data_IF_424237769470
#
_entry.id   IF_424237769470
#
_cell.length_a   1.000
_cell.length_b   1.000
_cell.length_c   1.000
_cell.angle_alpha   90.00
_cell.angle_beta   90.00
_cell.angle_gamma   90.00
#
_symmetry.space_group_name_H-M   'P 1'
#
loop_
_entity.id
_entity.type
_entity.pdbx_description
1 polymer ?
#
# COMPACT_ATOMS: atom_id res chain seq x y z
N UNK A 1 -5.43 11.98 -2.16
CA UNK A 1 -4.42 11.32 -1.50
C UNK A 1 -3.42 11.94 -0.30
N UNK A 2 -3.04 11.64 0.44
CA UNK A 2 -2.66 12.33 1.57
C UNK A 2 -1.01 12.49 0.44
N UNK A 3 -0.72 13.57 0.86
CA UNK A 3 1.13 13.81 -0.21
C UNK A 3 2.32 12.39 0.40
N UNK A 4 2.61 12.17 1.41
CA UNK A 4 3.46 11.27 1.87
C UNK A 4 3.06 10.24 1.40
N UNK A 5 1.78 9.62 1.25
CA UNK A 5 1.29 8.17 0.66
C UNK A 5 2.02 7.91 -0.76
N UNK A 6 1.34 9.44 -1.62
CA UNK A 6 2.04 9.49 -3.10
C UNK A 6 3.69 9.18 -2.62
N UNK A 7 4.75 10.16 -2.47
CA UNK A 7 5.36 10.43 -2.57
C UNK A 7 6.45 8.77 -1.90
N UNK A 8 5.59 7.68 -1.07
CA UNK A 8 6.38 6.54 -0.54
C UNK A 8 5.68 5.32 -1.51
N UNK A 9 4.48 5.58 -2.26
CA UNK A 9 4.43 4.72 -3.66
C UNK A 9 5.60 5.06 -4.64
N UNK A 10 5.95 6.07 -5.13
CA UNK A 10 6.88 6.77 -6.26
C UNK A 10 7.92 5.81 -5.87
N UNK A 11 8.28 6.26 -4.73
CA UNK A 11 9.38 5.03 -4.22
C UNK A 11 9.78 3.64 -4.08
N UNK A 12 8.35 3.04 -4.59
CA UNK A 12 7.97 1.97 -4.96
C UNK A 12 8.11 1.58 -5.85
N UNK A 13 8.11 2.40 -6.90
CA UNK A 13 7.72 2.23 -8.61
C UNK A 13 6.46 1.94 -8.95
N UNK A 14 5.61 2.19 -8.12
CA UNK A 14 4.32 2.21 -8.04
C UNK A 14 3.34 3.21 -8.55
N UNK A 15 2.85 3.42 -10.08
CA UNK A 15 2.01 4.54 -10.68
C UNK A 15 0.89 4.56 -9.97
N UNK A 16 1.17 5.89 -9.98
CA UNK A 16 -0.82 6.51 -9.19
C UNK A 16 -1.76 5.81 -9.58
N UNK A 17 -2.01 5.51 -11.07
CA UNK A 17 -3.09 4.93 -11.61
C UNK A 17 -3.18 3.51 -11.16
N UNK A 18 -2.13 2.46 -10.63
CA UNK A 18 -2.51 1.56 -9.87
C UNK A 18 -2.91 0.98 -8.74
N UNK A 19 -2.61 2.66 -7.64
CA UNK A 19 -3.01 2.66 -6.30
C UNK A 19 -4.05 3.78 -6.47
N UNK A 20 -4.88 3.22 -7.37
CA UNK A 20 -6.47 4.68 -7.86
C UNK A 20 -7.16 4.13 -6.36
N UNK A 21 -7.25 2.93 -6.12
CA UNK A 21 -8.24 2.98 -4.35
C UNK A 21 -8.12 3.55 -3.66
N UNK A 22 -6.85 3.27 -3.00
CA UNK A 22 -6.52 3.86 -1.69
C UNK A 22 -7.01 5.80 -1.88
N UNK A 23 -7.06 6.16 -3.13
CA UNK A 23 -7.51 7.74 -3.32
C UNK A 23 -8.89 8.58 -2.68
N UNK A 24 -9.69 7.69 -2.41
CA UNK A 24 -10.84 7.50 -1.39
C UNK A 24 -10.77 7.23 -0.34
N UNK A 25 -10.50 6.72 0.28
CA UNK A 25 -9.55 6.28 2.20
C UNK A 25 -9.51 7.62 2.80
N UNK A 26 -10.55 7.55 3.78
CA UNK A 26 -9.70 8.58 5.33
C UNK A 26 -8.45 8.63 5.60
N UNK A 27 -7.90 9.73 5.95
CA UNK A 27 -6.91 10.22 5.87
C UNK A 27 -6.22 9.08 6.84
N UNK A 28 -6.75 8.41 7.57
CA UNK A 28 -6.55 8.08 9.17
C UNK A 28 -5.63 6.71 8.54
N UNK A 29 -6.70 6.04 7.79
CA UNK A 29 -6.33 4.85 6.52
C UNK A 29 -4.75 4.87 5.79
N UNK A 30 -5.36 6.35 5.19
CA UNK A 30 -4.00 6.94 4.13
C UNK A 30 -2.68 6.55 4.81
N UNK A 31 -2.96 7.29 6.23
CA UNK A 31 -1.72 7.27 7.39
C UNK A 31 -1.60 5.94 7.66
N UNK A 32 -2.17 5.29 7.96
CA UNK A 32 -1.73 3.70 8.64
C UNK A 32 -0.85 2.63 7.50
N UNK A 33 -1.42 3.25 5.84
CA UNK A 33 -0.88 2.70 4.65
C UNK A 33 0.13 3.18 5.09
N UNK A 34 0.63 4.11 5.05
CA UNK A 34 1.86 4.66 4.85
C UNK A 34 3.22 4.18 5.92
N UNK A 35 2.38 4.14 7.70
CA UNK A 35 3.17 3.73 8.55
C UNK A 35 3.27 1.52 8.33
N UNK A 36 2.09 0.72 7.87
CA UNK A 36 2.99 -0.28 7.35
C UNK A 36 3.94 0.02 6.26
N UNK A 37 3.60 -0.09 5.37
CA UNK A 37 4.76 0.35 3.86
C UNK A 37 5.68 0.99 4.37
N UNK A 38 6.32 1.29 4.93
CA UNK A 38 7.29 1.95 5.89
C UNK A 38 8.18 1.00 6.45
N UNK A 39 7.48 0.11 7.32
CA UNK A 39 8.20 -1.18 7.35
C UNK A 39 9.10 -2.26 6.51
N UNK A 40 8.97 -2.25 5.43
CA UNK A 40 8.93 -3.06 4.15
C UNK A 40 10.42 -2.99 3.86
N UNK A 41 11.30 -4.27 4.15
CA UNK A 41 12.31 -4.06 4.23
C UNK A 41 12.45 -4.76 2.08
N UNK A 42 13.16 -4.88 1.43
CA UNK A 42 13.87 -5.12 -0.25
C UNK A 42 12.63 -6.08 0.01
N UNK A 43 12.45 -7.11 0.45
CA UNK A 43 11.54 -8.41 0.38
C UNK A 43 10.36 -8.10 0.12
N UNK A 44 9.76 -7.51 0.92
CA UNK A 44 8.30 -7.44 1.35
C UNK A 44 8.19 -6.08 0.23
N UNK A 45 8.55 -5.19 -0.39
CA UNK A 45 8.27 -4.34 -1.50
C UNK A 45 8.27 -4.98 -2.27
N UNK A 46 9.15 -5.57 -3.11
CA UNK A 46 9.08 -6.79 -3.82
C UNK A 46 7.76 -7.82 -4.08
N UNK A 47 7.45 -8.13 -3.19
CA UNK A 47 6.18 -8.90 -2.70
C UNK A 47 4.76 -8.26 -3.01
N UNK A 48 4.74 -7.02 -2.37
CA UNK A 48 3.56 -6.32 -2.65
C UNK A 48 3.64 -6.08 -4.15
N UNK A 49 4.39 -4.93 -4.41
CA UNK A 49 4.57 -5.38 -5.79
C UNK A 49 3.94 -6.43 -7.08
N UNK A 50 4.45 -7.28 -6.60
CA UNK A 50 3.96 -8.77 -7.56
C UNK A 50 2.53 -8.92 -7.11
N UNK A 51 1.88 -9.10 -5.43
CA UNK A 51 0.66 -9.22 -5.00
C UNK A 51 -0.24 -8.11 -5.74
N UNK A 52 -0.09 -6.72 -6.17
CA UNK A 52 -0.45 -5.81 -6.20
C UNK A 52 -0.73 -5.87 -7.95
N UNK A 53 0.44 -6.47 -8.94
CA UNK A 53 0.30 -6.57 -10.02
C UNK A 53 -0.44 -7.96 -10.62
N UNK A 54 -0.42 -9.00 -9.52
CA UNK A 54 -1.27 -10.07 -10.32
C UNK A 54 -2.56 -9.80 -9.90
N UNK A 55 -2.94 -9.31 -9.05
CA UNK A 55 -4.26 -8.97 -7.87
C UNK A 55 -5.37 -7.63 -9.02
N UNK A 56 -4.41 -6.79 -9.82
CA UNK A 56 -5.14 -5.50 -10.26
C UNK A 56 -5.23 -4.57 -9.60
N UNK A 57 -6.91 -4.71 -10.30
CA UNK A 57 -8.21 -3.63 -9.52
C UNK A 57 -8.86 -4.21 -8.15
N UNK A 58 -8.42 -5.63 -8.01
CA UNK A 58 -9.35 -6.37 -7.47
C UNK A 58 -8.50 -6.34 -6.04
N UNK A 59 -7.28 -5.94 -6.13
CA UNK A 59 -6.16 -5.70 -4.94
C UNK A 59 -6.89 -4.59 -3.81
N UNK A 60 -6.77 -4.92 -2.68
CA UNK A 60 -7.38 -4.11 -1.67
C UNK A 60 -6.42 -4.03 0.02
N UNK A 61 -5.57 -3.06 0.14
CA UNK A 61 -4.34 -3.30 1.21
C UNK A 61 -5.12 -3.41 2.50
N UNK A 62 -5.88 -2.45 2.95
CA UNK A 62 -6.92 -2.79 4.38
C UNK A 62 -7.68 -3.73 4.70
N UNK A 63 -7.56 -5.12 3.32
CA UNK A 63 -8.19 -6.19 3.26
C UNK A 63 -7.19 -7.48 3.30
N UNK A 64 -6.21 -6.82 3.10
CA UNK A 64 -4.91 -7.59 2.48
C UNK A 64 -4.36 -8.62 4.14
N UNK A 65 -4.07 -9.77 4.24
CA UNK A 65 -3.64 -10.55 5.11
C UNK A 65 -2.39 -9.74 5.82
N UNK A 66 -1.66 -9.49 5.30
CA UNK A 66 -0.25 -8.72 5.76
C UNK A 66 -0.22 -7.33 6.50
N UNK A 67 -1.69 -7.02 5.50
CA UNK A 67 -2.15 -5.17 6.53
C UNK A 67 -2.72 -5.78 7.60
N UNK A 68 -3.50 -6.79 7.88
CA UNK A 68 -4.40 -7.35 9.21
C UNK A 68 -3.72 -7.96 10.11
N UNK A 69 -2.62 -8.28 9.78
CA UNK A 69 -1.64 -8.63 10.57
C UNK A 69 -0.73 -7.95 11.75
N UNK A 70 0.00 -7.22 10.48
CA UNK A 70 0.58 -5.91 10.59
C UNK A 70 -0.27 -5.18 12.01
N UNK A 71 -1.60 -4.91 11.48
CA UNK A 71 -2.28 -3.78 12.39
C UNK A 71 -2.36 -4.80 14.19
N UNK A 72 -2.53 -5.84 14.26
CA UNK A 72 -2.70 -6.38 15.22
C UNK A 72 -1.47 -6.73 15.95
N UNK A 73 -0.61 -6.49 15.35
CA UNK A 73 0.83 -6.83 16.24
C UNK A 73 1.63 -5.21 16.78
#
# INVERSE_FOLDING_TARGET
MIKELEDLLKEFDIEQKDFQEVSHYKDEDQKSIVCYLKKFGPREKKAFIIAKQHLGTSFHILRSTGYNEWKKS
#
